data_IF_842903007498
#
_entry.id   IF_842903007498
#
_cell.length_a   1.000
_cell.length_b   1.000
_cell.length_c   1.000
_cell.angle_alpha   90.00
_cell.angle_beta   90.00
_cell.angle_gamma   90.00
#
_symmetry.space_group_name_H-M   'P 1'
#
loop_
_entity.id
_entity.type
_entity.pdbx_description
1 polymer ?
#
# COMPACT_ATOMS: atom_id res chain seq x y z
N UNK A 1 -13.21 14.70 2.90
CA UNK A 1 -12.31 13.96 1.78
C UNK A 1 -12.97 12.64 1.76
N UNK A 2 -13.22 12.34 0.71
CA UNK A 2 -13.48 10.98 0.34
C UNK A 2 -12.31 9.86 0.78
N UNK A 3 -12.48 8.59 1.66
CA UNK A 3 -11.90 7.63 1.88
C UNK A 3 -12.45 6.65 1.06
N UNK A 4 -11.45 5.44 0.21
CA UNK A 4 -11.58 4.71 -0.34
C UNK A 4 -10.89 3.52 0.58
N UNK A 5 -11.63 2.33 1.89
CA UNK A 5 -10.97 0.86 2.13
C UNK A 5 -11.65 -0.11 1.15
N UNK A 6 -10.56 -0.34 0.05
CA UNK A 6 -11.27 -1.44 -0.72
C UNK A 6 -10.83 -2.65 -0.70
N UNK A 7 -11.65 -3.65 -0.48
CA UNK A 7 -11.59 -5.25 -0.12
C UNK A 7 -11.11 -5.19 1.56
N UNK A 8 -11.83 -4.61 1.96
CA UNK A 8 -11.33 -4.15 3.57
C UNK A 8 -11.72 -5.51 4.50
N UNK A 9 -11.98 -6.40 4.50
CA UNK A 9 -13.07 -7.68 4.31
C UNK A 9 -12.16 -8.69 4.17
N UNK A 10 -11.46 -8.75 3.07
CA UNK A 10 -10.29 -9.48 2.49
C UNK A 10 -9.19 -9.90 2.61
N UNK A 11 -8.97 -8.43 2.32
CA UNK A 11 -7.64 -8.07 2.40
C UNK A 11 -7.02 -7.34 3.83
N UNK A 12 -7.20 -7.77 4.91
CA UNK A 12 -7.00 -7.24 6.35
C UNK A 12 -6.67 -7.84 7.57
N UNK A 13 -5.72 -8.82 7.01
CA UNK A 13 -4.87 -9.59 7.87
C UNK A 13 -3.50 -8.62 8.72
N UNK A 14 -3.50 -8.85 9.94
CA UNK A 14 -2.57 -8.09 10.80
C UNK A 14 -2.94 -6.70 11.09
N UNK A 15 -4.17 -6.54 11.24
CA UNK A 15 -4.99 -5.42 11.25
C UNK A 15 -5.12 -4.12 11.09
N UNK A 16 -4.67 -4.49 9.51
CA UNK A 16 -4.88 -3.41 8.53
C UNK A 16 -5.29 -2.57 8.18
N UNK A 17 -6.37 -2.87 8.45
CA UNK A 17 -7.68 -1.01 8.69
C UNK A 17 -7.06 -0.10 9.94
N UNK A 18 -6.14 -0.55 10.97
CA UNK A 18 -6.23 0.56 11.70
C UNK A 18 -5.12 1.74 10.82
N UNK A 19 -4.82 1.34 9.60
CA UNK A 19 -3.96 2.38 8.83
C UNK A 19 -5.43 3.03 8.68
N UNK A 20 -6.37 2.76 8.29
CA UNK A 20 -7.29 3.96 7.72
C UNK A 20 -7.94 4.90 9.06
N UNK A 21 -7.95 4.29 9.95
CA UNK A 21 -8.45 4.37 11.49
C UNK A 21 -7.06 5.64 11.83
N UNK A 22 -5.94 5.05 11.83
CA UNK A 22 -5.23 6.28 11.85
C UNK A 22 -5.11 7.31 10.96
N UNK A 23 -5.73 7.66 9.85
CA UNK A 23 -6.09 8.67 8.73
C UNK A 23 -7.11 9.24 9.41
N UNK A 24 -8.22 8.28 9.68
CA UNK A 24 -9.40 8.97 10.36
C UNK A 24 -9.65 10.18 11.35
N UNK A 25 -8.60 9.52 11.78
CA UNK A 25 -8.26 10.14 13.60
C UNK A 25 -7.40 11.31 13.53
N UNK A 26 -6.82 11.09 12.40
CA UNK A 26 -5.92 12.15 12.83
C UNK A 26 -6.63 13.48 11.94
N UNK A 27 -7.79 13.22 10.51
CA UNK A 27 -8.50 14.25 10.46
C UNK A 27 -9.60 14.74 11.05
N UNK A 28 -10.37 13.84 11.90
CA UNK A 28 -11.13 14.08 12.97
C UNK A 28 -10.49 15.46 13.48
N UNK A 29 -9.09 15.15 14.39
CA UNK A 29 -8.13 15.52 15.30
C UNK A 29 -8.04 17.14 14.14
N UNK A 30 -7.74 17.00 12.97
CA UNK A 30 -8.00 18.32 12.68
C UNK A 30 -8.53 19.23 11.61
N UNK A 31 -10.14 18.58 12.40
CA UNK A 31 -11.42 19.14 12.30
C UNK A 31 -12.00 19.34 10.38
N UNK A 32 -11.26 18.22 9.94
CA UNK A 32 -11.23 18.12 8.54
C UNK A 32 -12.08 16.86 8.66
N UNK A 33 -13.50 17.49 7.60
CA UNK A 33 -14.53 16.64 7.45
C UNK A 33 -14.53 15.61 6.37
N UNK A 34 -14.55 14.17 6.51
CA UNK A 34 -14.25 13.08 5.86
C UNK A 34 -15.77 11.92 5.62
N UNK A 35 -15.51 11.02 4.75
CA UNK A 35 -16.28 9.75 4.41
C UNK A 35 -15.67 8.49 4.11
N UNK A 36 -15.71 7.54 4.98
CA UNK A 36 -15.51 6.32 4.60
C UNK A 36 -16.08 5.30 3.48
N UNK A 37 -15.67 4.86 2.69
CA UNK A 37 -16.15 3.68 2.28
C UNK A 37 -15.81 2.57 2.08
N UNK A 38 -16.16 1.71 2.65
CA UNK A 38 -15.37 0.30 2.32
C UNK A 38 -15.93 -0.99 1.56
N UNK A 39 -15.64 -1.47 0.71
CA UNK A 39 -16.17 -2.00 -0.16
C UNK A 39 -15.41 -3.61 -0.09
N UNK A 40 -15.62 -4.31 -0.79
CA UNK A 40 -15.68 -5.92 -0.39
C UNK A 40 -15.35 -6.56 -2.43
N UNK A 41 -15.32 -7.68 -2.39
CA UNK A 41 -15.51 -7.93 -3.81
C UNK A 41 -16.81 -7.97 -3.95
N UNK A 42 -16.83 -7.50 -5.75
CA UNK A 42 -17.90 -7.27 -6.73
C UNK A 42 -18.86 -5.72 -6.71
N UNK A 43 -18.29 -5.20 -5.51
CA UNK A 43 -18.81 -4.23 -4.94
C UNK A 43 -18.17 -3.28 -6.25
N UNK A 44 -18.81 -1.69 -7.04
CA UNK A 44 -18.44 -0.95 -7.70
C UNK A 44 -17.97 0.52 -7.00
N UNK A 45 -16.97 1.16 -7.62
CA UNK A 45 -16.44 2.45 -7.37
C UNK A 45 -15.84 3.04 -8.66
N UNK A 46 -16.35 4.09 -8.71
CA UNK A 46 -15.82 5.09 -9.36
C UNK A 46 -14.50 5.45 -8.39
N UNK A 47 -13.48 5.25 -8.87
CA UNK A 47 -11.60 5.32 -8.22
C UNK A 47 -11.70 6.70 -8.04
N UNK A 48 -12.11 7.73 -9.23
CA UNK A 48 -12.03 9.19 -9.34
C UNK A 48 -12.55 9.92 -7.92
N UNK A 49 -13.72 9.41 -7.97
CA UNK A 49 -14.58 10.15 -6.72
C UNK A 49 -13.51 10.51 -5.35
N UNK A 50 -12.41 9.48 -5.29
CA UNK A 50 -12.36 9.50 -3.66
C UNK A 50 -10.80 10.05 -3.94
N UNK A 51 -10.35 10.59 -2.65
CA UNK A 51 -8.87 11.15 -2.47
C UNK A 51 -7.87 10.38 -1.70
N UNK A 52 -8.44 9.15 -1.00
CA UNK A 52 -7.10 8.36 -0.74
C UNK A 52 -8.19 7.20 -0.66
N UNK A 53 -7.13 5.87 -1.39
CA UNK A 53 -7.57 4.52 -1.74
C UNK A 53 -6.61 3.76 -0.70
N UNK A 54 -7.65 2.99 0.09
CA UNK A 54 -6.31 2.00 0.70
C UNK A 54 -6.49 0.08 0.21
N UNK A 55 -5.54 -0.17 0.05
CA UNK A 55 -5.41 -1.87 0.19
C UNK A 55 -4.69 -2.34 0.98
N UNK A 56 -5.01 -3.07 1.88
CA UNK A 56 -4.43 -4.16 2.83
C UNK A 56 -3.96 -5.19 2.32
N UNK A 57 -3.39 -6.07 2.94
CA UNK A 57 -2.70 -7.45 3.26
C UNK A 57 -3.52 -8.51 2.99
N UNK A 58 -4.17 -9.95 2.52
CA UNK A 58 -4.25 -10.97 2.19
C UNK A 58 -3.65 -12.13 2.52
N UNK A 59 -4.33 -13.51 2.22
CA UNK A 59 -4.06 -14.54 2.35
C UNK A 59 -3.29 -14.69 0.75
N UNK A 60 -2.45 -15.41 0.34
CA UNK A 60 -1.80 -15.53 -1.03
C UNK A 60 -3.43 -16.04 -1.63
N UNK A 61 -3.78 -17.15 -1.27
CA UNK A 61 -5.73 -17.55 -1.76
C UNK A 61 -6.57 -16.43 -2.04
N UNK A 62 -6.54 -15.18 -1.12
CA UNK A 62 -7.52 -14.36 -0.87
C UNK A 62 -7.29 -13.40 -2.02
N UNK A 63 -5.67 -12.87 -2.37
CA UNK A 63 -4.93 -12.07 -3.23
C UNK A 63 -5.65 -12.30 -4.54
N UNK A 64 -5.18 -13.58 -5.15
CA UNK A 64 -5.71 -13.94 -6.23
C UNK A 64 -7.10 -14.14 -6.55
N UNK A 65 -7.90 -13.99 -5.61
CA UNK A 65 -9.48 -14.05 -5.60
C UNK A 65 -9.41 -12.18 -5.59
N UNK A 66 -9.05 -11.75 -5.04
CA UNK A 66 -9.14 -10.39 -5.50
C UNK A 66 -8.47 -9.70 -6.50
N UNK A 67 -7.48 -10.45 -7.00
CA UNK A 67 -6.76 -10.00 -8.55
C UNK A 67 -8.00 -10.03 -9.38
N UNK A 68 -8.78 -11.22 -9.64
CA UNK A 68 -9.49 -11.10 -10.70
C UNK A 68 -10.63 -9.99 -10.81
N UNK A 69 -11.15 -9.99 -9.56
CA UNK A 69 -12.36 -8.62 -9.28
C UNK A 69 -11.29 -7.04 -9.97
N UNK A 70 -10.04 -6.91 -8.95
CA UNK A 70 -9.46 -5.58 -9.06
C UNK A 70 -8.87 -5.33 -10.70
N UNK A 71 -8.99 -6.78 -11.38
CA UNK A 71 -8.42 -6.20 -12.96
C UNK A 71 -9.44 -4.92 -13.36
N UNK A 72 -10.90 -5.53 -13.14
CA UNK A 72 -11.77 -4.08 -13.46
C UNK A 72 -11.31 -2.42 -13.54
N UNK A 73 -10.84 -2.42 -12.25
CA UNK A 73 -10.12 -1.18 -12.14
C UNK A 73 -8.52 -0.42 -12.93
N UNK A 74 -8.48 -1.19 -13.59
CA UNK A 74 -6.92 -1.48 -14.08
C UNK A 74 -6.68 0.03 -14.77
N UNK A 75 -7.70 0.65 -15.59
CA UNK A 75 -7.57 1.78 -16.39
C UNK A 75 -7.97 3.02 -15.41
N UNK A 76 -8.88 2.60 -14.57
CA UNK A 76 -9.03 4.07 -13.62
C UNK A 76 -7.37 4.13 -12.67
N UNK A 77 -7.31 2.96 -11.91
CA UNK A 77 -5.97 2.64 -11.42
C UNK A 77 -4.69 3.43 -12.38
N UNK A 78 -4.91 3.51 -13.28
CA UNK A 78 -3.52 4.26 -13.70
C UNK A 78 -3.66 5.55 -14.08
N UNK A 79 -5.10 6.39 -14.58
CA UNK A 79 -5.42 7.59 -14.62
C UNK A 79 -5.66 8.10 -12.80
N UNK A 80 -6.04 7.38 -11.99
CA UNK A 80 -5.64 7.49 -10.38
C UNK A 80 -4.59 8.16 -10.00
N UNK A 81 -3.61 7.38 -10.25
CA UNK A 81 -2.26 7.29 -10.02
C UNK A 81 -1.67 8.21 -11.13
N UNK A 82 -1.88 8.63 -12.24
CA UNK A 82 -1.66 9.69 -12.82
C UNK A 82 -1.97 11.43 -12.19
N UNK A 83 -3.15 11.15 -11.90
CA UNK A 83 -4.02 12.56 -11.57
C UNK A 83 -2.92 12.69 -9.78
N UNK A 84 -1.87 11.98 -9.21
CA UNK A 84 -1.49 12.55 -7.77
C UNK A 84 -2.18 12.42 -6.94
N UNK A 85 -3.62 11.57 -6.93
CA UNK A 85 -3.92 11.59 -5.76
C UNK A 85 -3.36 10.32 -4.84
N UNK A 86 -3.52 9.80 -3.77
CA UNK A 86 -2.76 8.92 -3.08
C UNK A 86 -3.75 7.65 -2.72
N UNK A 87 -3.05 6.55 -2.94
CA UNK A 87 -2.50 5.27 -3.00
C UNK A 87 -1.76 4.43 -2.08
N UNK A 88 -2.26 4.34 -0.72
CA UNK A 88 -1.27 3.06 -0.32
C UNK A 88 -1.82 1.84 -0.65
N UNK A 89 -1.05 0.88 -0.73
CA UNK A 89 -0.98 -0.47 -0.67
C UNK A 89 0.09 -1.56 0.17
N UNK A 90 -0.46 -2.37 1.24
CA UNK A 90 0.41 -2.89 2.27
C UNK A 90 -0.04 -4.28 1.75
N UNK A 91 1.21 -5.11 2.37
CA UNK A 91 1.00 -6.36 2.02
C UNK A 91 1.24 -7.04 0.95
N UNK A 92 0.92 -8.10 0.90
CA UNK A 92 0.76 -8.45 -0.75
C UNK A 92 0.20 -7.94 -1.70
N UNK A 93 -1.05 -6.82 -1.51
CA UNK A 93 -1.82 -6.18 -2.10
C UNK A 93 -1.24 -5.31 -3.23
N UNK A 94 -0.15 -5.01 -3.02
CA UNK A 94 0.58 -3.86 -4.31
C UNK A 94 1.70 -5.22 -5.11
N UNK A 95 1.75 -6.23 -5.04
CA UNK A 95 2.21 -7.23 -5.69
C UNK A 95 1.29 -7.94 -6.99
N UNK A 96 -0.04 -7.53 -6.80
CA UNK A 96 -1.18 -7.17 -7.94
C UNK A 96 -0.87 -6.30 -9.17
N UNK A 97 -0.56 -4.97 -9.22
CA UNK A 97 -0.10 -3.83 -9.94
C UNK A 97 1.04 -4.67 -11.01
N UNK A 98 2.24 -5.84 -11.03
CA UNK A 98 2.99 -6.27 -11.18
C UNK A 98 2.78 -7.19 -12.85
N UNK A 99 3.32 -7.46 -13.72
CA UNK A 99 3.10 -8.39 -14.81
C UNK A 99 2.60 -9.68 -14.54
N UNK A 100 3.21 -10.30 -13.59
CA UNK A 100 2.76 -11.38 -13.02
C UNK A 100 2.87 -11.80 -11.54
N UNK A 101 2.04 -12.95 -11.48
CA UNK A 101 2.44 -13.63 -9.80
C UNK A 101 2.44 -15.63 -9.97
N UNK A 102 3.99 -15.45 -10.06
CA UNK A 102 4.06 -17.08 -10.02
C UNK A 102 3.67 -17.81 -8.65
N UNK A 103 2.69 -18.33 -8.75
CA UNK A 103 2.26 -19.02 -7.28
C UNK A 103 3.51 -20.53 -6.20
N UNK A 104 3.65 -20.75 -5.88
CA UNK A 104 4.27 -21.83 -4.98
C UNK A 104 4.65 -22.98 -5.73
N UNK A 105 3.52 -23.41 -6.69
CA UNK A 105 2.85 -24.64 -7.73
C UNK A 105 3.39 -24.37 -8.75
N UNK A 106 3.81 -23.25 -9.05
CA UNK A 106 4.70 -22.44 -10.31
C UNK A 106 3.89 -22.52 -11.42
N UNK A 107 2.04 -22.00 -11.13
CA UNK A 107 0.98 -21.78 -11.40
C UNK A 107 1.54 -20.10 -11.87
N UNK A 108 0.78 -19.69 -12.91
CA UNK A 108 1.26 -17.80 -13.02
C UNK A 108 -0.32 -17.38 -13.33
N UNK A 109 0.10 -16.53 -12.79
CA UNK A 109 -1.45 -15.84 -12.76
C UNK A 109 -0.98 -14.17 -13.32
N UNK A 110 -1.67 -13.60 -14.36
CA UNK A 110 -1.29 -12.32 -15.03
C UNK A 110 -2.16 -11.16 -13.85
N UNK A 111 -1.09 -10.68 -13.68
CA UNK A 111 -1.11 -9.35 -12.49
C UNK A 111 -1.80 -8.07 -13.83
N UNK A 112 -2.29 -7.08 -13.07
CA UNK A 112 -2.70 -5.90 -13.43
C UNK A 112 -1.55 -5.02 -14.64
N UNK A 113 -0.35 -5.47 -14.40
CA UNK A 113 0.45 -4.62 -15.78
C UNK A 113 0.61 -3.27 -15.72
N UNK A 114 0.94 -3.36 -14.39
CA UNK A 114 0.17 -1.34 -14.95
C UNK A 114 2.22 -0.78 -14.39
N UNK A 115 3.33 -2.20 -13.77
CA UNK A 115 4.31 -2.03 -13.29
C UNK A 115 5.07 -3.25 -14.29
N UNK A 116 5.87 -3.25 -14.35
CA UNK A 116 6.89 -4.24 -15.22
C UNK A 116 7.76 -4.97 -14.38
N UNK A 117 7.80 -4.68 -12.85
CA UNK A 117 8.05 -6.61 -12.08
C UNK A 117 7.34 -7.46 -12.10
N UNK A 118 7.62 -8.51 -11.74
CA UNK A 118 6.90 -9.89 -11.53
C UNK A 118 7.41 -10.36 -10.14
N UNK A 119 6.29 -11.37 -9.53
CA UNK A 119 6.30 -11.80 -8.22
C UNK A 119 6.49 -13.34 -8.19
N UNK A 120 7.45 -14.04 -7.56
CA UNK A 120 7.77 -15.49 -7.16
C UNK A 120 7.26 -15.73 -5.82
N UNK A 121 5.98 -16.58 -5.54
CA UNK A 121 6.05 -17.19 -4.58
C UNK A 121 7.25 -18.40 -4.35
N UNK A 122 7.12 -18.55 -2.74
CA UNK A 122 8.36 -19.47 -2.44
C UNK A 122 8.10 -20.14 -1.34
N UNK A 123 8.24 -21.60 -1.71
CA UNK A 123 7.60 -22.89 -1.38
C UNK A 123 8.18 -23.61 -0.14
N UNK A 124 9.55 -22.57 0.28
CA UNK A 124 9.98 -23.01 1.49
C UNK A 124 10.32 -22.74 3.06
N UNK A 125 9.74 -21.43 2.91
CA UNK A 125 9.84 -20.45 3.91
C UNK A 125 8.91 -18.82 3.75
N UNK A 126 8.19 -19.15 4.83
CA UNK A 126 7.37 -17.60 4.97
C UNK A 126 8.68 -17.17 5.92
N UNK A 127 8.59 -16.15 4.50
CA UNK A 127 10.09 -14.51 5.41
C UNK A 127 8.63 -13.59 6.45
N UNK A 128 9.32 -13.64 7.45
CA UNK A 128 8.85 -12.97 8.51
C UNK A 128 10.14 -12.50 9.76
N UNK A 129 9.95 -11.12 10.59
CA UNK A 129 10.67 -10.35 11.13
C UNK A 129 10.28 -9.05 11.14
N UNK A 130 11.00 -8.65 12.04
CA UNK A 130 11.35 -6.65 12.18
C UNK A 130 12.09 -6.40 11.06
N UNK A 131 11.84 -4.99 10.61
CA UNK A 131 12.71 -4.27 9.61
C UNK A 131 12.90 -3.07 10.39
N UNK A 132 13.59 -2.52 9.56
CA UNK A 132 13.65 -0.77 9.68
C UNK A 132 14.71 -0.08 8.27
N UNK A 133 14.24 0.02 7.85
CA UNK A 133 14.14 0.95 6.56
C UNK A 133 14.25 2.58 6.50
N UNK A 134 14.96 3.20 5.98
CA UNK A 134 14.65 4.83 5.45
C UNK A 134 14.16 4.79 3.87
N UNK A 135 14.11 6.31 3.85
CA UNK A 135 13.78 6.75 2.61
C UNK A 135 13.82 8.04 2.46
N UNK A 136 14.28 8.76 0.96
CA UNK A 136 14.61 10.07 0.82
C UNK A 136 13.66 11.01 1.18
N UNK A 137 12.57 10.64 1.25
CA UNK A 137 11.07 11.03 1.53
C UNK A 137 10.79 11.49 2.70
N UNK A 138 11.13 10.95 3.74
CA UNK A 138 11.04 10.73 5.48
C UNK A 138 12.23 10.82 6.32
N UNK A 139 12.35 11.81 7.09
CA UNK A 139 13.60 12.18 7.97
C UNK A 139 13.88 11.42 9.11
N UNK A 140 12.71 10.26 9.57
CA UNK A 140 12.69 9.42 10.03
C UNK A 140 12.78 8.02 9.61
N UNK A 141 13.60 7.11 10.21
CA UNK A 141 13.55 5.77 9.81
C UNK A 141 12.18 5.18 9.97
N UNK A 142 11.36 4.21 8.89
CA UNK A 142 10.46 3.38 8.71
C UNK A 142 10.86 1.75 10.06
N UNK A 143 10.06 2.06 11.15
CA UNK A 143 9.80 0.18 11.66
C UNK A 143 8.84 -0.57 11.59
N UNK A 144 8.75 -1.37 11.71
CA UNK A 144 7.40 -2.40 11.18
C UNK A 144 8.07 -3.39 11.29
N UNK A 145 6.99 -4.75 10.78
CA UNK A 145 7.24 -6.16 10.61
C UNK A 145 6.39 -6.26 9.08
N UNK A 146 7.55 -7.61 8.49
CA UNK A 146 7.35 -8.12 7.14
C UNK A 146 7.16 -9.67 7.70
N UNK A 147 6.01 -9.82 6.73
CA UNK A 147 5.24 -11.60 6.81
C UNK A 147 5.16 -11.59 5.29
N UNK A 148 5.66 -12.50 4.71
CA UNK A 148 5.55 -12.59 3.43
C UNK A 148 6.09 -13.90 2.60
N UNK A 149 5.36 -14.26 1.76
CA UNK A 149 6.52 -15.62 0.87
C UNK A 149 6.59 -15.71 -0.54
N UNK A 150 6.90 -14.22 -0.71
CA UNK A 150 7.08 -13.45 -2.27
C UNK A 150 8.13 -13.02 -2.48
N UNK A 151 9.03 -13.22 -3.46
CA UNK A 151 10.26 -12.29 -3.80
C UNK A 151 9.78 -11.63 -5.12
N UNK A 152 9.98 -10.42 -5.22
CA UNK A 152 9.84 -9.02 -6.46
C UNK A 152 10.64 -9.02 -6.66
N UNK A 153 10.61 -8.50 -7.88
CA UNK A 153 12.08 -8.76 -9.46
C UNK A 153 11.64 -7.63 -10.31
N UNK A 154 12.03 -6.40 -10.39
CA UNK A 154 12.28 -5.54 -11.46
C UNK A 154 11.15 -3.80 -11.18
N UNK A 155 11.24 -3.78 -9.06
CA UNK A 155 11.21 -2.27 -9.15
C UNK A 155 12.17 -1.80 -9.25
N UNK A 156 11.91 -0.23 -10.20
CA UNK A 156 13.12 0.68 -10.43
C UNK A 156 12.75 1.62 -9.31
N UNK A 157 11.37 2.10 -9.44
CA UNK A 157 11.29 3.11 -7.92
C UNK A 157 11.03 2.86 -6.84
N UNK A 158 11.79 2.32 -5.71
CA UNK A 158 11.83 1.94 -4.63
C UNK A 158 11.31 2.82 -3.69
N UNK A 159 10.43 2.28 -2.74
CA UNK A 159 10.19 2.75 -1.90
C UNK A 159 11.04 3.56 -0.58
N UNK A 160 11.88 2.49 -0.40
CA UNK A 160 12.42 2.35 0.85
C UNK A 160 13.91 1.47 0.40
N UNK A 161 14.99 1.70 1.57
CA UNK A 161 16.35 1.11 1.42
C UNK A 161 16.19 0.85 2.71
N UNK A 162 16.59 -0.39 2.83
CA UNK A 162 16.93 -1.76 3.35
C UNK A 162 17.92 -1.22 4.78
N UNK A 163 17.56 -0.90 5.64
CA UNK A 163 18.77 -0.92 7.07
C UNK A 163 18.80 -2.45 8.01
N UNK A 164 18.08 -2.70 7.84
CA UNK A 164 17.88 -3.47 8.88
C UNK A 164 16.42 -4.78 8.41
N UNK A 165 16.35 -6.11 8.42
CA UNK A 165 15.46 -6.99 7.72
C UNK A 165 15.78 -7.49 6.20
N UNK A 166 14.74 -7.68 5.96
CA UNK A 166 14.59 -8.03 4.46
C UNK A 166 13.90 -7.23 3.38
N UNK A 167 14.44 -6.95 1.85
CA UNK A 167 13.69 -5.74 1.24
C UNK A 167 12.67 -7.04 0.14
N UNK A 168 12.57 -6.46 -0.84
CA UNK A 168 12.08 -7.22 -2.46
C UNK A 168 12.25 -8.77 -2.52
N UNK A 169 13.35 -8.83 -2.57
CA UNK A 169 14.13 -10.33 -2.36
C UNK A 169 15.23 -10.15 -1.26
N UNK A 170 15.38 -11.80 -0.68
CA UNK A 170 16.55 -12.27 -0.20
C UNK A 170 17.95 -11.16 -0.04
N UNK A 171 18.37 -10.72 -0.88
CA UNK A 171 19.67 -9.64 -0.69
C UNK A 171 19.31 -8.39 -1.05
N UNK A 172 18.01 -8.45 -1.66
CA UNK A 172 17.66 -7.24 -2.21
C UNK A 172 17.76 -5.48 -1.25
N UNK A 173 18.66 -4.14 -1.06
CA UNK A 173 18.99 -3.04 -0.36
C UNK A 173 17.67 -2.17 -0.50
N UNK A 174 16.62 -2.90 -1.23
CA UNK A 174 15.43 -1.85 -1.37
C UNK A 174 14.42 -2.65 -1.02
N UNK A 175 13.14 -1.62 -0.92
CA UNK A 175 12.24 -2.53 -0.54
C UNK A 175 10.78 -1.12 -1.13
N UNK A 176 9.96 -2.21 -1.49
CA UNK A 176 8.10 -1.04 -2.38
C UNK A 176 8.37 -0.34 -3.23
N UNK A 177 7.47 -0.01 -4.04
CA UNK A 177 7.17 0.79 -4.68
C UNK A 177 6.76 2.11 -4.55
N UNK A 178 7.61 3.25 -5.31
CA UNK A 178 6.65 4.62 -5.02
C UNK A 178 6.66 5.16 -6.65
N UNK A 179 5.40 5.55 -6.54
CA UNK A 179 5.18 6.49 -8.02
C UNK A 179 4.39 8.10 -7.83
N UNK A 180 4.51 9.21 -7.90
CA UNK A 180 3.73 10.16 -7.37
C UNK A 180 3.64 10.14 -6.12
N UNK A 181 2.17 9.44 -5.73
CA UNK A 181 1.32 9.59 -4.57
C UNK A 181 1.09 8.05 -3.81
N UNK A 182 1.61 6.96 -5.30
CA UNK A 182 1.45 5.70 -4.95
C UNK A 182 2.65 5.03 -4.10
N UNK A 183 2.16 4.54 -2.75
CA UNK A 183 2.93 4.25 -1.62
C UNK A 183 2.82 2.83 -1.30
N UNK A 184 3.53 1.89 -1.87
CA UNK A 184 3.43 0.34 -1.75
C UNK A 184 4.55 -0.32 -1.51
N UNK A 185 4.12 -1.21 0.08
CA UNK A 185 5.19 -2.11 0.81
C UNK A 185 4.96 -3.04 1.60
N UNK A 186 5.68 -4.09 1.55
CA UNK A 186 5.23 -5.16 2.30
C UNK A 186 5.21 -5.29 3.84
N UNK A 187 5.71 -3.66 4.37
CA UNK A 187 5.82 -3.88 5.49
C UNK A 187 3.91 -3.77 6.27
N UNK A 188 4.02 -4.51 7.01
CA UNK A 188 2.91 -4.91 7.80
C UNK A 188 2.68 -4.51 9.37
N UNK A 189 1.42 -4.58 10.26
CA UNK A 189 1.71 -4.16 11.35
C UNK A 189 1.20 -3.18 11.60
N UNK A 190 0.02 -2.10 11.23
CA UNK A 190 -0.32 -0.96 10.68
C UNK A 190 0.77 0.24 10.15
N UNK A 191 1.26 0.03 9.25
CA UNK A 191 2.44 1.20 9.12
C UNK A 191 2.78 2.78 9.63
N UNK A 192 1.00 2.92 9.31
CA UNK A 192 0.39 4.01 9.81
C UNK A 192 0.82 4.27 11.26
N UNK A 193 0.74 3.15 11.98
CA UNK A 193 0.07 3.19 13.31
C UNK A 193 1.87 3.47 13.86
N UNK A 194 2.59 2.55 13.19
CA UNK A 194 3.54 2.18 14.05
C UNK A 194 4.78 3.63 13.22
N UNK A 195 4.37 4.30 12.44
CA UNK A 195 5.21 5.36 11.47
C UNK A 195 4.74 6.80 11.85
N UNK A 196 4.21 7.20 12.98
CA UNK A 196 3.13 8.71 12.59
C UNK A 196 3.43 9.96 11.65
N UNK A 197 5.11 10.01 11.70
CA UNK A 197 5.52 10.19 10.28
C UNK A 197 5.15 9.94 9.30
N UNK A 198 4.83 8.69 9.06
CA UNK A 198 4.81 8.87 7.62
C UNK A 198 3.20 8.79 7.53
N UNK A 199 2.45 8.96 8.26
CA UNK A 199 0.87 9.12 8.24
C UNK A 199 1.18 10.74 8.22
N UNK A 200 1.67 11.42 8.52
CA UNK A 200 1.69 13.14 8.55
C UNK A 200 2.44 13.52 7.04
N UNK A 201 3.46 12.48 6.38
CA UNK A 201 3.68 12.77 5.14
C UNK A 201 2.84 12.55 4.08
N UNK A 202 2.00 11.17 3.97
CA UNK A 202 1.21 11.24 3.67
C UNK A 202 0.18 12.27 3.23
N UNK A 203 -0.45 12.47 4.50
CA UNK A 203 -1.39 13.77 4.95
C UNK A 203 -0.76 15.08 4.25
N UNK A 204 0.53 15.61 4.15
CA UNK A 204 0.97 16.36 3.27
C UNK A 204 0.55 16.45 1.75
N UNK A 205 0.15 15.23 1.46
CA UNK A 205 -0.36 15.75 -0.23
C UNK A 205 -2.31 15.59 -0.15
N UNK A 206 -2.81 15.68 0.75
CA UNK A 206 -3.97 16.29 0.66
C UNK A 206 -3.91 17.71 0.99
N UNK A 207 -3.58 18.61 0.08
CA UNK A 207 -2.99 19.82 0.50
C UNK A 207 -4.41 20.59 0.10
N UNK A 208 -5.65 20.08 -0.95
CA UNK A 208 -6.86 20.93 -1.16
C UNK A 208 -7.49 20.93 0.27
N UNK A 209 -7.46 20.28 1.13
CA UNK A 209 -8.06 20.92 2.45
C UNK A 209 -7.74 21.74 3.53
N UNK A 210 -6.63 22.26 3.15
CA UNK A 210 -6.24 23.77 3.40
C UNK A 210 -5.65 23.27 5.27
N UNK A 211 -5.78 21.94 5.53
CA UNK A 211 -5.35 21.13 7.00
C UNK A 211 -4.14 21.50 7.33
N UNK A 212 -2.84 21.64 6.73
CA UNK A 212 -1.70 22.07 6.95
C UNK A 212 -1.59 22.92 8.05
N UNK A 213 -2.24 24.56 7.50
CA UNK A 213 -2.64 25.38 8.27
C UNK A 213 -3.10 25.23 9.60
N UNK A 214 -3.92 24.34 9.92
CA UNK A 214 -4.86 24.14 11.26
C UNK A 214 -3.78 23.35 11.96
N UNK A 215 -3.01 22.39 11.38
CA UNK A 215 -1.65 20.78 12.18
C UNK A 215 -0.99 21.70 12.75
N UNK A 216 0.12 22.35 11.51
CA UNK A 216 1.63 22.68 11.44
C UNK A 216 1.84 24.48 11.74
N UNK A 217 0.67 25.03 11.49
CA UNK A 217 0.88 26.47 11.76
C UNK A 217 2.08 26.63 10.65
N UNK A 218 1.56 26.54 8.77
CA UNK A 218 2.49 26.81 7.79
C UNK A 218 1.56 27.50 7.58
N UNK A 219 2.17 28.87 6.61
CA UNK A 219 1.60 29.13 5.47
C UNK A 219 1.07 29.09 4.77
#
# INVERSE_FOLDING_TARGET
MKILHLYHDIMNLYGEYANVSALERMLEKSGVKFTTDRLTLFDNADLGDYDFIYIGSGTEKNQKLVLQDFKKYKDFLVEYINSGKVILMTGNSFEMLGKTITDSDGKVFDGLGIYDFTVTEQNKRRITGDIVYTSDILTKPIVGFVNKCSEIKGIENHLFTVKHGLGDYESAKTEGLKDKNLFATHVTGPIMIKNPHFLEYIALHFKKYGWLQAVYGLP
#
